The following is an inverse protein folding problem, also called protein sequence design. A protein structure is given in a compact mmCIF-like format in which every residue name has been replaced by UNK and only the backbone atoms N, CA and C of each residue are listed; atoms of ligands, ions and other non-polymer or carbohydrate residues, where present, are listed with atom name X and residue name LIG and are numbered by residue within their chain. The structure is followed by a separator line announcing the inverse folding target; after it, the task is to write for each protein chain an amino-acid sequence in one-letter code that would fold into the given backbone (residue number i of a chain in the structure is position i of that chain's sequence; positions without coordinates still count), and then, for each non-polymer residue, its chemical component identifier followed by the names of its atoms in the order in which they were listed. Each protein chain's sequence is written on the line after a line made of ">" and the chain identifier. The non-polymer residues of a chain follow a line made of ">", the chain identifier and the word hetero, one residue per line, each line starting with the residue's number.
data_IF_796262293940
#
_entry.id   IF_796262293940
#
_cell.length_a   1.000
_cell.length_b   1.000
_cell.length_c   1.000
_cell.angle_alpha   90.00
_cell.angle_beta   90.00
_cell.angle_gamma   90.00
#
_symmetry.space_group_name_H-M   'P 1'
#
loop_
_entity.id
_entity.type
_entity.pdbx_description
1 polymer ?
#
# COMPACT_ATOMS: atom_id res chain seq x y z
N UNK A 1 8.05 11.06 -6.82
CA UNK A 1 9.36 10.68 -5.94
C UNK A 1 9.82 11.69 -5.31
N UNK A 2 10.29 12.76 -5.25
CA UNK A 2 10.88 13.85 -4.15
C UNK A 2 10.48 13.41 -2.84
N UNK A 3 9.27 13.23 -2.75
CA UNK A 3 8.66 13.21 -1.32
C UNK A 3 9.47 12.03 -0.36
N UNK A 4 9.50 11.06 -1.03
CA UNK A 4 10.26 9.97 -0.55
C UNK A 4 11.20 9.95 -0.24
N UNK A 5 11.92 10.60 -1.07
CA UNK A 5 13.56 10.76 -1.17
C UNK A 5 13.89 12.06 -0.23
N UNK A 6 12.92 13.27 -0.07
CA UNK A 6 13.28 14.06 1.20
C UNK A 6 12.73 13.57 2.57
N UNK A 7 11.89 12.92 2.68
CA UNK A 7 11.11 11.95 3.65
C UNK A 7 12.49 10.90 4.35
N UNK A 8 13.14 9.96 3.73
CA UNK A 8 14.21 9.37 3.75
C UNK A 8 15.33 9.75 3.93
N UNK A 9 15.88 11.32 3.24
CA UNK A 9 17.30 11.90 3.99
C UNK A 9 17.13 13.06 4.89
N UNK A 10 16.02 13.56 4.97
CA UNK A 10 15.86 14.29 6.31
C UNK A 10 14.73 14.09 7.27
N UNK A 11 13.98 12.83 7.26
CA UNK A 11 13.37 12.41 8.45
C UNK A 11 11.52 13.61 8.11
N UNK A 12 12.00 15.07 6.83
CA UNK A 12 10.14 15.37 7.05
C UNK A 12 10.42 15.33 5.48
N UNK A 13 8.93 15.32 4.96
CA UNK A 13 8.34 16.16 3.54
C UNK A 13 6.95 16.71 3.57
N UNK A 14 6.91 17.37 2.53
CA UNK A 14 5.54 18.20 2.09
C UNK A 14 4.78 16.62 1.18
N UNK A 15 3.67 16.04 1.17
CA UNK A 15 3.10 15.21 1.20
C UNK A 15 1.25 15.84 0.44
N UNK A 16 1.06 15.46 -0.90
CA UNK A 16 -0.41 15.89 -0.68
C UNK A 16 -1.55 15.65 -0.01
N UNK A 17 -2.15 15.90 0.85
CA UNK A 17 -3.01 15.48 1.73
C UNK A 17 -4.74 15.04 0.70
N UNK A 18 -5.05 14.29 0.40
CA UNK A 18 -6.43 13.53 -0.43
C UNK A 18 -7.35 13.35 0.53
N UNK A 19 -8.45 14.03 -0.61
CA UNK A 19 -9.95 13.59 0.17
C UNK A 19 -10.41 12.47 -1.01
N UNK A 20 -11.06 11.56 -0.21
CA UNK A 20 -11.85 10.70 -0.95
C UNK A 20 -13.04 10.84 -1.27
N UNK A 21 -13.82 11.63 -0.34
CA UNK A 21 -14.92 12.14 -1.00
C UNK A 21 -15.24 13.78 -2.13
N UNK A 22 -14.14 14.31 -2.24
CA UNK A 22 -13.69 15.01 -3.46
C UNK A 22 -12.91 15.17 -4.54
N UNK A 23 -12.38 13.70 -4.50
CA UNK A 23 -11.46 12.27 -5.55
C UNK A 23 -10.34 13.08 -5.95
N UNK A 24 -10.06 14.16 -4.68
CA UNK A 24 -8.64 15.10 -5.64
C UNK A 24 -7.52 15.21 -4.39
N UNK A 25 -6.30 15.97 -4.41
CA UNK A 25 -6.01 16.73 -3.83
C UNK A 25 -6.24 17.87 -3.23
N UNK A 26 -6.38 17.88 -1.81
CA UNK A 26 -6.95 19.05 -0.79
C UNK A 26 -6.03 20.21 -0.46
N UNK A 27 -4.53 20.15 -0.28
CA UNK A 27 -3.88 20.86 -0.49
C UNK A 27 -3.08 20.08 -0.05
N UNK A 28 -1.49 20.03 0.63
CA UNK A 28 -0.41 19.85 1.16
C UNK A 28 -0.79 19.44 3.14
N UNK A 29 0.15 17.93 2.95
CA UNK A 29 0.16 18.10 5.23
C UNK A 29 1.90 18.13 4.37
N UNK A 30 2.57 18.39 5.88
CA UNK A 30 3.93 17.21 6.84
C UNK A 30 3.58 16.25 6.90
N UNK A 31 5.02 15.52 6.70
CA UNK A 31 4.67 13.87 7.34
C UNK A 31 6.40 14.30 7.98
N UNK A 32 6.60 13.88 8.99
CA UNK A 32 7.98 13.18 9.84
C UNK A 32 7.62 12.32 10.22
N UNK A 33 8.85 11.48 10.14
CA UNK A 33 8.83 10.27 11.24
C UNK A 33 9.76 10.50 12.24
N UNK A 34 10.36 11.53 12.90
CA UNK A 34 10.70 11.56 13.89
C UNK A 34 12.11 10.93 14.34
N UNK A 35 11.81 9.99 15.45
CA UNK A 35 13.11 9.15 15.96
C UNK A 35 13.37 8.10 14.91
N UNK A 36 12.44 7.25 14.56
CA UNK A 36 12.51 6.61 13.25
C UNK A 36 13.04 6.74 12.00
N UNK A 37 14.26 5.38 12.27
CA UNK A 37 15.12 5.07 10.80
C UNK A 37 14.43 4.95 9.51
N UNK A 38 12.78 4.24 9.71
CA UNK A 38 12.43 3.22 8.34
C UNK A 38 11.16 4.36 8.34
N UNK A 39 10.62 4.35 7.83
CA UNK A 39 8.69 4.64 7.34
C UNK A 39 8.12 3.64 6.34
N UNK A 40 7.17 3.16 6.65
CA UNK A 40 6.31 2.72 5.98
C UNK A 40 5.29 3.52 4.90
N UNK A 41 5.49 2.87 3.08
CA UNK A 41 4.81 3.81 2.44
C UNK A 41 3.55 2.72 1.55
N UNK A 42 2.59 3.27 2.05
CA UNK A 42 1.83 2.05 1.10
C UNK A 42 0.66 2.62 0.40
N UNK A 43 0.78 1.26 -0.56
CA UNK A 43 -0.71 1.82 -1.73
C UNK A 43 -0.67 0.23 -2.87
N UNK A 44 -1.54 0.60 -3.71
CA UNK A 44 -1.74 -0.37 -4.40
C UNK A 44 -0.90 -0.08 -5.78
N UNK A 45 0.33 0.88 -5.61
CA UNK A 45 1.21 1.00 -7.30
C UNK A 45 2.55 1.08 -5.96
N UNK A 46 2.87 0.70 -5.09
CA UNK A 46 4.04 0.59 -3.85
C UNK A 46 4.53 -0.74 -4.66
N UNK A 47 4.97 -1.14 -5.34
CA UNK A 47 5.71 -2.43 -6.22
C UNK A 47 6.46 -1.49 -7.20
N UNK A 48 5.62 -0.52 -7.88
CA UNK A 48 6.21 0.08 -8.96
C UNK A 48 7.37 1.37 -8.50
N UNK A 49 6.56 1.62 -7.57
CA UNK A 49 7.81 3.12 -6.78
C UNK A 49 9.04 2.05 -5.67
N UNK A 50 8.83 0.39 -5.10
CA UNK A 50 10.08 0.43 -4.81
C UNK A 50 11.05 0.13 -5.52
N UNK A 51 10.84 -0.09 -6.54
CA UNK A 51 11.70 -0.51 -7.88
C UNK A 51 13.35 1.05 -7.99
N UNK A 52 11.65 2.19 -7.81
CA UNK A 52 12.40 3.28 -8.12
C UNK A 52 13.29 3.00 -6.67
N UNK A 53 12.78 3.44 -5.75
CA UNK A 53 13.63 3.71 -4.52
C UNK A 53 14.86 2.15 -4.26
N UNK A 54 14.72 1.16 -5.02
CA UNK A 54 15.71 0.41 -4.66
C UNK A 54 16.66 1.07 -5.72
N UNK A 55 16.42 1.65 -7.30
CA UNK A 55 17.73 1.71 -7.68
C UNK A 55 18.20 3.37 -7.05
N UNK A 56 17.51 3.88 -6.43
CA UNK A 56 17.75 4.82 -5.55
C UNK A 56 19.10 4.86 -3.95
N UNK A 57 18.66 3.13 -3.75
CA UNK A 57 19.36 3.36 -2.79
C UNK A 57 18.67 3.36 -1.45
N UNK A 58 17.20 3.91 -1.73
CA UNK A 58 16.42 4.25 -0.59
C UNK A 58 15.38 3.05 0.04
N UNK A 59 15.48 2.02 -0.63
CA UNK A 59 14.54 0.68 -0.57
C UNK A 59 15.08 -0.46 0.55
N UNK A 60 14.42 -0.28 2.19
CA UNK A 60 14.91 -0.98 3.22
C UNK A 60 14.38 -2.74 2.44
N UNK A 61 12.87 -2.75 2.01
CA UNK A 61 12.41 -3.30 1.41
C UNK A 61 11.06 -3.69 1.04
N UNK A 62 10.36 -4.27 0.31
CA UNK A 62 9.26 -4.51 -0.37
C UNK A 62 8.43 -5.31 0.25
N UNK A 63 7.13 -5.31 0.06
CA UNK A 63 6.32 -6.62 0.60
C UNK A 63 4.84 -6.18 -0.39
N UNK A 64 4.37 -7.55 -0.99
CA UNK A 64 3.05 -7.87 -1.22
C UNK A 64 2.11 -8.17 -0.02
N UNK A 65 1.11 -7.86 0.21
CA UNK A 65 0.65 -8.32 1.53
C UNK A 65 -0.16 -9.70 0.96
N UNK A 66 -0.07 -10.43 1.25
CA UNK A 66 -0.49 -12.00 0.99
C UNK A 66 -1.64 -12.66 1.74
N UNK A 67 -2.81 -12.24 1.26
CA UNK A 67 -4.21 -12.90 2.28
C UNK A 67 -4.96 -14.09 1.13
N UNK A 68 -5.52 -15.21 1.62
CA UNK A 68 -6.12 -15.60 1.04
C UNK A 68 -7.53 -15.33 0.61
N UNK A 69 -7.68 -15.29 -0.48
CA UNK A 69 -8.83 -14.18 -2.12
C UNK A 69 -9.50 -14.32 -1.06
N UNK A 70 -10.40 -15.17 -0.67
CA UNK A 70 -11.88 -15.16 -0.20
C UNK A 70 -11.66 -14.45 1.19
N UNK A 71 -10.87 -14.06 1.83
CA UNK A 71 -11.19 -13.37 2.95
C UNK A 71 -10.84 -11.75 2.13
N UNK A 72 -10.18 -11.52 1.35
CA UNK A 72 -9.59 -10.24 1.27
C UNK A 72 -11.27 -9.57 0.08
N UNK A 73 -11.96 -10.41 -0.51
CA UNK A 73 -13.61 -10.61 -1.11
C UNK A 73 -14.28 -10.19 -0.37
N UNK A 74 -14.56 -10.92 1.10
CA UNK A 74 -15.45 -10.99 2.24
C UNK A 74 -14.94 -9.56 2.89
N UNK A 75 -13.67 -9.21 3.14
CA UNK A 75 -13.29 -7.91 3.89
C UNK A 75 -13.91 -6.69 3.34
N UNK A 76 -13.65 -6.51 2.06
CA UNK A 76 -13.68 -5.59 0.81
C UNK A 76 -15.62 -5.42 0.50
N UNK A 77 -15.91 -6.67 0.38
CA UNK A 77 -17.99 -6.65 0.10
C UNK A 77 -18.34 -5.46 1.64
N UNK A 78 -17.69 -6.45 2.97
CA UNK A 78 -18.49 -6.00 4.69
C UNK A 78 -17.78 -4.23 4.07
N UNK A 79 -16.55 -4.09 3.62
CA UNK A 79 -16.55 -2.54 4.11
C UNK A 79 -17.52 -1.82 3.55
N UNK A 80 -17.84 -1.82 1.68
CA UNK A 80 -17.93 -1.21 1.07
C UNK A 80 -19.48 -1.43 0.91
N UNK A 81 -20.13 -2.09 1.93
CA UNK A 81 -22.00 -2.31 1.84
C UNK A 81 -21.45 -1.39 3.35
N UNK A 82 -20.96 -1.45 4.05
CA UNK A 82 -21.08 -0.62 5.48
C UNK A 82 -21.31 0.93 5.15
N UNK A 83 -20.44 1.10 4.27
CA UNK A 83 -19.75 2.57 3.99
C UNK A 83 -20.88 2.95 3.00
N UNK A 84 -21.51 2.02 2.36
CA UNK A 84 -22.99 2.57 1.36
C UNK A 84 -22.11 3.16 -0.02
N UNK A 85 -20.97 2.50 -0.43
CA UNK A 85 -20.38 2.91 -1.55
C UNK A 85 -21.06 3.13 -2.92
N UNK A 86 -21.47 1.90 -3.29
CA UNK A 86 -22.30 1.61 -4.47
C UNK A 86 -23.55 0.37 -3.95
N UNK A 87 -24.54 0.17 -4.72
CA UNK A 87 -25.74 -0.47 -4.85
C UNK A 87 -25.00 -2.41 -4.11
N UNK A 88 -25.63 -2.87 -3.95
CA UNK A 88 -25.42 -4.22 -3.38
C UNK A 88 -24.76 -5.01 -4.64
N UNK A 89 -25.48 -5.32 -5.84
CA UNK A 89 -25.20 -5.66 -7.12
C UNK A 89 -23.73 -5.19 -7.55
N UNK A 90 -24.09 -4.50 -7.56
CA UNK A 90 -22.39 -3.23 -7.86
C UNK A 90 -21.26 -4.22 -7.63
N UNK A 91 -21.11 -4.01 -6.04
CA UNK A 91 -20.55 -4.34 -5.41
C UNK A 91 -20.04 -5.93 -5.43
N UNK A 92 -20.99 -6.58 -5.44
CA UNK A 92 -21.25 -8.25 -5.74
C UNK A 92 -20.44 -8.44 -7.17
N UNK A 93 -20.56 -8.28 -8.05
CA UNK A 93 -20.69 -8.61 -9.75
C UNK A 93 -18.59 -7.52 -10.07
N UNK A 94 -18.44 -6.18 -9.02
CA UNK A 94 -17.00 -5.99 -9.14
C UNK A 94 -15.90 -7.04 -7.46
N UNK A 95 -16.86 -7.14 -7.00
CA UNK A 95 -16.26 -8.32 -5.82
C UNK A 95 -15.59 -9.79 -6.68
N UNK A 96 -16.50 -10.27 -7.31
CA UNK A 96 -16.14 -11.30 -7.90
C UNK A 96 -15.24 -11.17 -9.28
N UNK A 97 -15.72 -10.05 -10.22
CA UNK A 97 -14.02 -9.70 -10.98
C UNK A 97 -12.83 -9.67 -10.39
N UNK A 98 -12.49 -8.56 -8.83
CA UNK A 98 -11.37 -9.11 -8.34
C UNK A 98 -10.87 -9.70 -7.38
N UNK A 99 -11.92 -11.02 -6.94
CA UNK A 99 -11.92 -12.10 -6.65
C UNK A 99 -10.41 -12.76 -7.83
N UNK A 100 -11.26 -12.81 -8.94
CA UNK A 100 -10.28 -13.30 -10.29
C UNK A 100 -9.19 -12.96 -10.82
N UNK A 101 -9.00 -11.60 -10.45
CA UNK A 101 -7.60 -11.06 -10.68
C UNK A 101 -6.97 -11.02 -9.57
N UNK A 102 -7.42 -11.41 -8.48
CA UNK A 102 -6.04 -11.18 -7.36
C UNK A 102 -4.97 -12.14 -7.32
N UNK A 103 -5.11 -13.18 -8.17
CA UNK A 103 -3.67 -13.79 -8.42
C UNK A 103 -3.01 -13.24 -9.81
N UNK A 104 -3.40 -12.77 -10.55
CA UNK A 104 -2.46 -11.60 -11.52
C UNK A 104 -1.62 -10.42 -10.77
N UNK A 105 -2.74 -10.04 -9.96
CA UNK A 105 -2.19 -8.93 -9.09
C UNK A 105 -1.11 -8.69 -8.17
N UNK A 106 -1.23 -10.24 -7.37
CA UNK A 106 0.00 -10.72 -6.77
C UNK A 106 1.09 -11.09 -7.51
N UNK A 107 1.14 -11.60 -8.79
CA UNK A 107 2.04 -12.22 -9.47
C UNK A 107 2.87 -10.92 -9.87
N UNK A 108 2.07 -9.81 -10.48
CA UNK A 108 2.79 -8.75 -11.16
C UNK A 108 3.75 -7.64 -9.75
N UNK A 109 2.59 -8.23 -8.35
CA UNK A 109 3.52 -7.20 -7.64
C UNK A 109 5.14 -8.05 -6.92
N UNK A 110 4.94 -9.07 -7.19
CA UNK A 110 6.49 -10.33 -7.04
C UNK A 110 6.98 -9.93 -7.88
N UNK A 111 6.65 -10.20 -9.70
CA UNK A 111 7.63 -9.36 -10.41
C UNK A 111 8.10 -8.22 -10.54
N UNK A 112 7.50 -7.27 -9.58
CA UNK A 112 8.13 -5.85 -9.49
C UNK A 112 9.16 -6.33 -8.39
N UNK A 113 9.62 -7.30 -7.88
CA UNK A 113 10.58 -7.27 -6.53
C UNK A 113 9.93 -7.22 -5.02
N UNK A 114 8.73 -7.69 -5.03
CA UNK A 114 7.90 -7.42 -3.48
C UNK A 114 7.99 -8.93 -3.55
N UNK A 115 8.56 -8.68 -1.72
CA UNK A 115 8.21 -10.69 -1.37
C UNK A 115 6.51 -10.46 -0.60
N UNK A 116 6.17 -11.83 -1.13
CA UNK A 116 4.64 -12.03 -0.72
C UNK A 116 4.78 -12.54 0.43
N UNK A 117 4.00 -12.26 1.64
CA UNK A 117 3.83 -11.87 3.26
C UNK A 117 2.72 -11.60 3.39
N UNK A 118 2.36 -12.77 4.82
CA UNK A 118 1.53 -12.32 5.16
C UNK A 118 1.31 -10.98 6.50
N UNK A 119 0.67 -9.92 7.10
CA UNK A 119 0.58 -9.10 7.90
C UNK A 119 1.20 -9.88 8.96
N UNK A 120 1.58 -10.54 9.63
CA UNK A 120 2.44 -11.01 10.56
C UNK A 120 3.40 -10.97 10.24
N UNK A 121 3.79 -11.91 9.51
CA UNK A 121 5.08 -11.69 8.44
C UNK A 121 5.73 -10.27 8.81
N UNK A 122 5.39 -9.59 7.78
CA UNK A 122 5.34 -8.53 7.72
C UNK A 122 6.12 -7.40 8.75
N UNK A 123 4.95 -7.98 9.66
CA UNK A 123 5.29 -6.96 11.18
C UNK A 123 6.66 -7.61 12.09
N UNK A 124 6.62 -9.26 12.01
CA UNK A 124 7.40 -9.75 12.66
C UNK A 124 9.14 -8.88 11.98
N UNK A 125 9.03 -9.32 10.94
CA UNK A 125 10.18 -9.00 9.52
C UNK A 125 10.62 -7.19 9.98
N UNK A 126 9.42 -6.32 9.62
CA UNK A 126 10.00 -4.85 10.46
C UNK A 126 10.83 -4.50 11.80
N UNK A 127 9.96 -5.34 12.89
CA UNK A 127 10.43 -5.68 14.50
C UNK A 127 11.38 -5.74 14.29
N UNK A 128 12.42 -6.59 13.28
CA UNK A 128 14.09 -7.03 13.39
C UNK A 128 14.95 -6.23 12.52
N UNK A 129 14.14 -5.39 11.93
CA UNK A 129 15.24 -4.30 11.15
C UNK A 129 16.10 -3.92 11.62
N UNK A 130 17.67 -3.76 11.53
CA UNK A 130 18.34 -2.82 12.23
C UNK A 130 18.03 -1.39 11.89
N UNK A 131 18.35 -0.51 12.46
CA UNK A 131 18.58 1.23 12.75
C UNK A 131 19.68 1.80 11.47
#
# INVERSE_FOLDING_TARGET
>A
MAAIEELAKTGTAEVPAYSISANRAIGNRTVTIGDSHLFIAEGIFAAEIAQWCQELGLLATAYALHRPRLVTFVRRLTRDLREHRKSAGVLIRRGVTLYHTDREVLARQIELGCVPATGRQIRRAISNMPA
#
